data_IF_247801655948
#
_entry.id   IF_247801655948
#
_cell.length_a   1.000
_cell.length_b   1.000
_cell.length_c   1.000
_cell.angle_alpha   90.00
_cell.angle_beta   90.00
_cell.angle_gamma   90.00
#
_symmetry.space_group_name_H-M   'P 1'
#
loop_
_entity.id
_entity.type
_entity.pdbx_description
1 polymer ?
#
# COMPACT_ATOMS: atom_id res chain seq x y z
N UNK A 1 8.34 -15.91 -28.88
CA UNK A 1 8.45 -15.63 -27.78
C UNK A 1 7.13 -14.32 -26.97
N UNK A 2 6.99 -13.70 -27.81
CA UNK A 2 5.99 -12.11 -27.72
C UNK A 2 5.00 -13.00 -27.53
N UNK A 3 4.11 -13.99 -28.26
CA UNK A 3 2.84 -14.45 -27.63
C UNK A 3 2.75 -15.42 -26.28
N UNK A 4 3.55 -15.58 -25.92
CA UNK A 4 3.70 -16.15 -24.51
C UNK A 4 3.45 -15.22 -23.35
N UNK A 5 4.44 -14.02 -23.59
CA UNK A 5 4.46 -12.97 -22.59
C UNK A 5 2.90 -11.95 -22.74
N UNK A 6 2.29 -12.14 -23.55
CA UNK A 6 0.93 -11.59 -24.02
C UNK A 6 -0.03 -12.56 -22.99
N UNK A 7 -0.07 -13.86 -23.47
CA UNK A 7 -1.59 -14.42 -22.93
C UNK A 7 -0.74 -14.63 -21.15
N UNK A 8 0.14 -14.37 -20.66
CA UNK A 8 0.13 -14.36 -19.12
C UNK A 8 0.09 -13.63 -18.64
N UNK A 9 0.13 -11.82 -19.48
CA UNK A 9 -0.23 -10.60 -19.27
C UNK A 9 -1.68 -10.47 -19.19
N UNK A 10 -2.55 -11.15 -20.03
CA UNK A 10 -3.86 -11.26 -20.30
C UNK A 10 -4.48 -11.91 -18.77
N UNK A 11 -3.88 -12.92 -18.62
CA UNK A 11 -4.64 -13.99 -17.39
C UNK A 11 -4.10 -13.39 -16.32
N UNK A 12 -2.99 -12.05 -16.16
CA UNK A 12 -2.92 -11.59 -14.56
C UNK A 12 -3.92 -10.40 -14.72
N UNK A 13 -4.08 -9.81 -15.96
CA UNK A 13 -5.19 -8.41 -15.70
C UNK A 13 -6.42 -9.32 -15.66
N UNK A 14 -7.17 -10.31 -16.37
CA UNK A 14 -8.12 -10.53 -15.97
C UNK A 14 -8.62 -11.37 -14.53
N UNK A 15 -7.71 -12.14 -13.72
CA UNK A 15 -7.55 -12.52 -12.67
C UNK A 15 -7.61 -11.21 -11.30
N UNK A 16 -7.02 -9.96 -11.45
CA UNK A 16 -6.71 -9.13 -11.12
C UNK A 16 -7.98 -8.50 -10.86
N UNK A 17 -8.94 -8.03 -11.82
CA UNK A 17 -10.03 -7.70 -12.02
C UNK A 17 -11.11 -8.32 -11.08
N UNK A 18 -11.36 -10.41 -11.64
CA UNK A 18 -11.66 -10.63 -11.22
C UNK A 18 -11.93 -10.99 -9.69
N UNK A 19 -11.28 -11.27 -9.41
CA UNK A 19 -10.33 -11.66 -7.99
C UNK A 19 -10.73 -10.28 -6.95
N UNK A 20 -9.92 -8.46 -7.73
CA UNK A 20 -11.03 -7.94 -6.88
C UNK A 20 -12.22 -7.86 -6.63
N UNK A 21 -13.17 -7.74 -7.61
CA UNK A 21 -14.60 -7.82 -7.61
C UNK A 21 -15.16 -8.88 -6.71
N UNK A 22 -14.81 -10.69 -7.24
CA UNK A 22 -16.15 -11.22 -6.81
C UNK A 22 -15.08 -12.14 -5.41
N UNK A 23 -14.03 -11.48 -5.08
CA UNK A 23 -12.75 -12.59 -3.94
C UNK A 23 -12.70 -13.67 -4.71
N UNK A 24 -11.52 -14.35 -3.98
CA UNK A 24 -10.94 -15.72 -4.38
C UNK A 24 -11.92 -16.93 -4.61
N UNK A 25 -12.55 -17.39 -3.35
CA UNK A 25 -13.43 -18.57 -3.65
C UNK A 25 -14.87 -18.40 -4.52
N UNK A 26 -14.82 -16.93 -4.84
CA UNK A 26 -15.93 -17.18 -6.39
C UNK A 26 -15.49 -16.64 -7.43
N UNK A 27 -14.29 -16.93 -8.05
CA UNK A 27 -13.31 -16.60 -8.72
C UNK A 27 -13.09 -17.58 -9.66
N UNK A 28 -13.37 -18.32 -11.05
CA UNK A 28 -12.92 -19.41 -11.38
C UNK A 28 -11.81 -19.25 -12.53
N UNK A 29 -11.63 -20.39 -12.79
CA UNK A 29 -10.13 -20.15 -13.64
C UNK A 29 -10.74 -20.65 -15.15
N UNK A 30 -12.30 -20.79 -15.42
CA UNK A 30 -13.34 -20.60 -16.51
C UNK A 30 -13.57 -18.71 -16.66
N UNK A 31 -14.31 -18.36 -15.64
CA UNK A 31 -14.28 -17.12 -15.44
C UNK A 31 -13.02 -16.28 -15.98
N UNK A 32 -12.06 -16.81 -15.52
CA UNK A 32 -10.49 -15.91 -15.64
C UNK A 32 -10.33 -15.94 -16.82
N UNK A 33 -10.35 -17.29 -17.85
CA UNK A 33 -9.27 -17.65 -19.17
C UNK A 33 -10.89 -16.94 -19.99
N UNK A 34 -12.09 -16.38 -19.81
CA UNK A 34 -12.94 -16.28 -20.79
C UNK A 34 -12.89 -14.92 -20.48
N UNK A 35 -12.32 -14.06 -19.53
CA UNK A 35 -12.26 -12.86 -19.71
C UNK A 35 -11.16 -12.17 -19.89
N UNK A 36 -10.13 -13.08 -19.95
CA UNK A 36 -8.96 -12.78 -21.03
C UNK A 36 -8.70 -13.25 -21.96
N UNK A 37 -9.73 -13.67 -22.70
CA UNK A 37 -10.03 -14.37 -24.02
C UNK A 37 -9.38 -15.31 -24.92
N UNK A 38 -8.88 -16.12 -23.53
CA UNK A 38 -7.16 -17.23 -23.86
C UNK A 38 -8.00 -18.59 -23.51
N UNK A 39 -7.81 -19.86 -24.03
CA UNK A 39 -8.06 -21.28 -23.73
C UNK A 39 -8.00 -21.15 -22.45
N UNK A 40 -9.07 -22.19 -21.84
CA UNK A 40 -9.00 -22.65 -20.14
C UNK A 40 -7.68 -23.39 -20.25
N UNK A 41 -6.63 -24.02 -20.85
CA UNK A 41 -5.62 -24.75 -20.60
C UNK A 41 -4.51 -23.78 -20.74
N UNK A 42 -4.36 -22.65 -20.81
CA UNK A 42 -3.20 -21.56 -20.50
C UNK A 42 -2.88 -21.48 -19.38
N UNK A 43 -4.43 -21.38 -18.46
CA UNK A 43 -4.28 -21.27 -16.71
C UNK A 43 -3.02 -22.49 -16.72
N UNK A 44 -3.73 -23.74 -16.88
CA UNK A 44 -2.92 -24.85 -16.35
C UNK A 44 -1.31 -24.88 -17.05
N UNK A 45 -1.15 -24.27 -17.97
CA UNK A 45 -0.08 -24.45 -18.78
C UNK A 45 1.12 -23.26 -17.89
N UNK A 46 0.59 -21.90 -17.60
CA UNK A 46 1.41 -21.03 -17.16
C UNK A 46 1.58 -20.85 -15.43
N UNK A 47 0.36 -21.31 -14.83
CA UNK A 47 0.09 -20.64 -13.47
C UNK A 47 0.10 -22.41 -12.60
N UNK A 48 -0.35 -23.36 -13.58
CA UNK A 48 -1.26 -24.99 -13.03
C UNK A 48 -2.16 -24.82 -12.27
N UNK A 49 -2.65 -23.96 -11.62
CA UNK A 49 -3.84 -24.11 -10.76
C UNK A 49 -4.35 -22.30 -10.70
N UNK A 50 -5.34 -21.84 -9.91
CA UNK A 50 -6.23 -20.87 -9.62
C UNK A 50 -5.21 -20.32 -8.39
N UNK A 51 -4.82 -20.69 -7.52
CA UNK A 51 -3.85 -20.40 -6.58
C UNK A 51 -2.73 -19.76 -7.00
N UNK A 52 -2.06 -20.10 -7.76
CA UNK A 52 -0.96 -19.91 -8.26
C UNK A 52 -0.94 -18.52 -9.28
N UNK A 53 -2.31 -18.60 -9.52
CA UNK A 53 -2.76 -17.08 -10.63
C UNK A 53 -2.56 -16.22 -9.53
N UNK A 54 -3.79 -16.21 -8.87
CA UNK A 54 -4.10 -15.30 -7.74
C UNK A 54 -3.10 -15.27 -7.12
N UNK A 55 -1.74 -15.99 -6.72
CA UNK A 55 -0.37 -15.43 -6.01
C UNK A 55 0.63 -14.23 -6.64
N UNK A 56 0.27 -14.71 -8.04
CA UNK A 56 0.96 -14.47 -9.39
C UNK A 56 0.21 -12.62 -9.43
N UNK A 57 -1.19 -12.75 -9.94
CA UNK A 57 -1.81 -11.69 -9.71
C UNK A 57 -1.45 -9.88 -8.36
N UNK A 58 -1.07 -11.07 -7.28
CA UNK A 58 -0.87 -10.21 -5.96
C UNK A 58 0.86 -9.63 -6.23
N UNK A 59 1.47 -11.06 -6.50
CA UNK A 59 3.13 -10.20 -6.69
C UNK A 59 3.36 -9.17 -7.78
N UNK A 60 2.20 -9.54 -9.00
CA UNK A 60 2.57 -8.09 -9.99
C UNK A 60 2.22 -7.02 -9.25
N UNK A 61 0.71 -6.84 -8.68
CA UNK A 61 0.34 -5.45 -7.72
C UNK A 61 1.57 -4.90 -6.97
N UNK A 62 1.98 -6.19 -6.13
CA UNK A 62 2.96 -5.15 -5.10
C UNK A 62 4.20 -5.02 -5.72
N UNK A 63 4.67 -5.42 -6.75
CA UNK A 63 5.67 -4.84 -7.37
C UNK A 63 5.61 -3.95 -8.20
N UNK A 64 4.23 -3.30 -8.56
CA UNK A 64 3.91 -1.73 -9.52
C UNK A 64 4.25 -0.95 -8.16
N UNK A 65 3.43 -1.26 -6.89
CA UNK A 65 3.29 -0.31 -5.67
C UNK A 65 4.92 -0.35 -5.08
N UNK A 66 6.18 -1.29 -5.04
CA UNK A 66 6.98 -1.15 -5.06
C UNK A 66 7.96 -0.04 -5.58
N UNK A 67 7.57 -0.12 -7.16
CA UNK A 67 8.48 0.84 -8.05
C UNK A 67 7.96 2.06 -8.02
N UNK A 68 7.06 2.24 -7.50
CA UNK A 68 6.25 3.44 -7.02
C UNK A 68 7.14 4.33 -5.88
N UNK A 69 7.79 3.67 -4.76
CA UNK A 69 7.94 3.81 -3.85
C UNK A 69 9.81 3.83 -4.12
N UNK A 70 10.32 3.25 -5.46
CA UNK A 70 11.72 2.45 -5.35
C UNK A 70 12.48 3.98 -5.16
N UNK A 71 12.83 4.89 -5.62
CA UNK A 71 13.76 6.17 -6.08
C UNK A 71 13.49 6.96 -4.47
N UNK A 72 12.12 6.99 -3.84
CA UNK A 72 12.72 7.88 -2.52
C UNK A 72 13.08 6.70 -1.43
N UNK A 73 13.21 5.48 -1.38
CA UNK A 73 13.74 4.82 -0.88
C UNK A 73 15.21 4.44 -1.09
N UNK A 74 15.66 4.70 -2.40
CA UNK A 74 16.57 5.04 -2.48
C UNK A 74 17.27 5.82 -1.93
N UNK A 75 16.69 6.86 -2.30
CA UNK A 75 17.56 8.36 -1.72
C UNK A 75 17.41 8.90 -0.13
N UNK A 76 16.16 7.89 0.97
CA UNK A 76 16.53 7.53 2.13
C UNK A 76 17.49 7.00 2.30
N UNK A 77 17.67 5.51 2.12
CA UNK A 77 18.47 5.00 2.08
C UNK A 77 20.66 5.11 2.00
N UNK A 78 20.64 6.21 0.82
CA UNK A 78 21.55 7.23 0.35
C UNK A 78 22.00 7.70 1.34
N UNK A 79 20.62 8.83 1.87
CA UNK A 79 21.01 9.91 3.14
C UNK A 79 21.85 9.15 4.87
N UNK A 80 20.69 8.13 4.80
CA UNK A 80 21.19 7.48 6.08
C UNK A 80 22.90 6.49 5.79
N UNK A 81 23.76 6.02 4.64
CA UNK A 81 24.77 5.23 4.28
C UNK A 81 26.32 6.44 4.12
N UNK A 82 25.69 7.69 4.06
CA UNK A 82 26.18 8.66 3.67
C UNK A 82 26.60 9.59 5.01
N UNK A 83 25.76 8.78 6.42
CA UNK A 83 25.85 9.50 7.52
C UNK A 83 25.21 11.10 7.27
N UNK A 84 24.47 11.16 6.53
CA UNK A 84 23.98 12.43 5.77
C UNK A 84 22.38 13.26 6.35
N UNK A 85 22.09 11.76 7.31
CA UNK A 85 20.33 11.94 7.67
C UNK A 85 20.50 12.89 9.10
N UNK A 86 19.89 13.83 8.88
CA UNK A 86 19.53 15.18 10.13
C UNK A 86 18.09 15.09 10.30
N UNK A 87 17.87 15.80 11.84
CA UNK A 87 16.10 15.15 11.73
C UNK A 87 15.08 16.57 11.27
N UNK A 88 15.71 17.50 10.79
CA UNK A 88 15.04 18.36 9.57
C UNK A 88 15.09 17.39 8.38
N UNK A 89 16.32 16.97 7.47
CA UNK A 89 15.67 15.59 6.61
C UNK A 89 14.78 14.90 6.98
N UNK A 90 15.03 14.28 7.64
CA UNK A 90 14.56 12.79 8.32
C UNK A 90 12.53 12.99 8.16
N UNK A 91 12.41 14.49 8.78
CA UNK A 91 11.26 14.72 8.67
C UNK A 91 10.37 14.96 7.58
N UNK A 92 11.20 15.82 6.34
CA UNK A 92 11.13 16.10 5.18
C UNK A 92 10.91 15.31 4.11
N UNK A 93 11.57 13.70 4.29
CA UNK A 93 11.11 12.64 3.91
C UNK A 93 10.00 11.87 4.17
N UNK A 94 9.47 11.74 6.03
CA UNK A 94 8.03 11.99 6.07
C UNK A 94 7.41 12.67 5.33
N UNK A 95 7.15 13.42 5.67
CA UNK A 95 6.14 14.53 4.61
C UNK A 95 6.31 13.75 3.19
N UNK A 96 7.54 13.58 2.42
CA UNK A 96 7.26 13.20 1.21
C UNK A 96 6.55 11.87 1.09
N UNK A 97 7.04 10.93 1.85
CA UNK A 97 6.62 9.37 2.07
C UNK A 97 4.95 9.58 2.45
N UNK A 98 4.62 10.17 3.06
CA UNK A 98 3.22 10.16 3.32
C UNK A 98 2.52 11.02 1.99
N UNK A 99 3.18 11.89 1.50
CA UNK A 99 2.54 12.48 0.21
C UNK A 99 2.31 11.38 -0.65
N UNK A 100 3.14 10.50 -1.08
CA UNK A 100 3.00 9.74 -2.10
C UNK A 100 2.30 8.36 -1.57
N UNK A 101 1.97 8.28 -0.32
CA UNK A 101 0.66 7.16 -0.01
C UNK A 101 -0.66 7.45 0.04
N UNK A 102 -0.47 8.91 0.54
CA UNK A 102 -2.43 9.51 -0.46
C UNK A 102 -2.01 9.29 -1.57
N UNK A 103 -1.00 9.75 -2.64
CA UNK A 103 -1.59 9.68 -3.87
C UNK A 103 -1.24 7.97 -4.53
N UNK A 104 -0.84 7.11 -3.41
CA UNK A 104 -1.15 5.66 -4.06
C UNK A 104 -2.50 5.47 -3.74
N UNK A 105 -2.84 5.62 -2.18
CA UNK A 105 -4.27 5.40 -1.77
C UNK A 105 -5.41 5.88 -2.30
N UNK A 106 -5.06 7.16 -3.28
CA UNK A 106 -6.17 7.97 -3.86
C UNK A 106 -6.36 7.48 -5.18
N UNK A 107 -5.24 7.31 -5.83
CA UNK A 107 -5.08 6.77 -7.73
C UNK A 107 -5.85 5.71 -7.83
N UNK A 108 -6.97 5.83 -8.83
CA UNK A 108 -7.71 5.04 -8.99
C UNK A 108 -7.20 3.64 -9.60
N UNK A 109 -6.06 3.63 -10.45
CA UNK A 109 -4.61 2.37 -10.64
C UNK A 109 -4.41 1.68 -9.71
N UNK A 110 -4.59 1.78 -8.30
CA UNK A 110 -4.24 1.17 -7.33
C UNK A 110 -5.44 1.23 -6.55
N UNK A 111 -6.70 1.29 -6.26
CA UNK A 111 -7.64 0.99 -6.22
C UNK A 111 -7.52 -0.61 -5.97
N UNK A 112 -7.89 -1.07 -7.16
CA UNK A 112 -8.19 -2.74 -7.14
C UNK A 112 -7.12 -3.48 -6.53
N UNK A 113 -5.77 -2.85 -6.07
CA UNK A 113 -4.46 -3.44 -5.60
C UNK A 113 -4.46 -3.20 -4.27
N UNK A 114 -5.15 -2.34 -3.82
CA UNK A 114 -5.41 -2.22 -2.11
C UNK A 114 -6.85 -3.20 -1.52
N UNK A 115 -7.70 -3.31 -2.28
CA UNK A 115 -8.55 -4.10 -2.19
C UNK A 115 -8.20 -5.65 -2.40
N UNK A 116 -7.22 -5.92 -3.41
CA UNK A 116 -6.78 -7.58 -3.30
C UNK A 116 -5.80 -7.31 -1.93
N UNK A 117 -4.99 -6.55 -1.64
CA UNK A 117 -3.77 -6.64 -0.35
C UNK A 117 -4.65 -7.03 1.05
N UNK A 118 -6.08 -6.32 0.85
CA UNK A 118 -6.37 -6.41 2.19
C UNK A 118 -7.21 -6.84 2.51
N UNK A 119 -7.86 -8.13 1.17
CA UNK A 119 -8.88 -9.65 1.02
C UNK A 119 -7.78 -10.72 1.25
N UNK A 120 -6.84 -10.13 1.87
CA UNK A 120 -5.57 -11.46 2.23
C UNK A 120 -5.88 -12.25 3.37
N UNK A 121 -7.26 -12.34 3.85
CA UNK A 121 -7.97 -13.41 4.98
C UNK A 121 -8.72 -14.14 4.13
N UNK A 122 -9.29 -13.45 2.74
CA UNK A 122 -10.05 -14.36 2.16
C UNK A 122 -9.27 -15.04 0.65
N UNK A 123 -8.42 -15.47 0.27
CA UNK A 123 -7.26 -16.00 -0.02
C UNK A 123 -7.07 -16.88 0.20
N UNK A 124 -6.57 -17.98 -0.55
CA UNK A 124 -6.13 -19.48 -0.43
C UNK A 124 -4.62 -19.31 0.57
N UNK A 125 -5.12 -20.53 1.34
CA UNK A 125 -4.13 -20.90 2.21
C UNK A 125 -3.67 -19.02 3.54
N UNK A 126 -2.46 -19.03 3.94
CA UNK A 126 -1.68 -17.94 4.90
C UNK A 126 -1.19 -17.16 3.57
N UNK A 127 -1.79 -15.79 3.28
CA UNK A 127 -1.10 -15.15 2.81
C UNK A 127 -0.54 -13.87 3.16
N UNK A 128 -0.54 -13.93 4.46
CA UNK A 128 0.24 -12.80 5.30
C UNK A 128 2.10 -12.69 5.60
N UNK A 129 2.28 -13.87 4.91
CA UNK A 129 3.60 -13.63 4.40
C UNK A 129 3.99 -12.65 3.24
N UNK A 130 3.29 -13.01 2.02
CA UNK A 130 3.30 -11.84 1.12
C UNK A 130 2.86 -10.55 1.17
N UNK A 131 1.86 -10.21 1.92
CA UNK A 131 1.20 -8.65 2.44
C UNK A 131 2.56 -7.99 3.06
N UNK A 132 2.81 -9.15 4.40
CA UNK A 132 3.83 -8.62 5.12
C UNK A 132 5.34 -8.01 4.69
N UNK A 133 5.68 -8.71 3.66
CA UNK A 133 6.85 -8.56 2.46
C UNK A 133 6.52 -7.51 2.22
N UNK A 134 5.07 -7.05 1.42
CA UNK A 134 5.49 -5.48 0.98
C UNK A 134 5.52 -4.47 1.71
N UNK A 135 4.49 -4.54 2.81
CA UNK A 135 4.39 -3.74 3.62
C UNK A 135 6.22 -3.07 4.85
N UNK A 136 6.29 -4.35 5.28
CA UNK A 136 7.41 -4.23 5.89
C UNK A 136 8.60 -3.34 6.01
N UNK A 137 8.83 -3.18 4.74
CA UNK A 137 10.43 -2.41 3.97
C UNK A 137 9.48 -0.78 4.42
N UNK A 138 8.80 -0.39 4.43
CA UNK A 138 7.68 0.66 4.06
C UNK A 138 7.32 1.70 5.79
N UNK A 139 7.14 0.58 6.31
CA UNK A 139 7.13 0.51 8.22
C UNK A 139 8.32 0.60 8.41
N UNK A 140 9.36 -0.35 8.12
CA UNK A 140 10.61 -0.05 8.95
C UNK A 140 11.46 1.47 8.53
N UNK A 141 11.30 2.00 7.30
CA UNK A 141 11.85 3.09 7.23
C UNK A 141 11.24 4.13 7.49
N UNK A 142 9.49 4.10 7.39
CA UNK A 142 9.19 5.36 8.43
C UNK A 142 9.66 5.05 9.49
N UNK A 143 9.42 4.17 10.57
CA UNK A 143 10.29 3.72 11.77
C UNK A 143 11.27 4.40 12.27
N UNK A 144 12.43 4.39 11.25
CA UNK A 144 13.48 4.82 11.13
C UNK A 144 13.51 6.22 11.00
N UNK A 145 12.90 7.10 10.14
CA UNK A 145 12.84 8.21 10.11
C UNK A 145 12.11 9.10 11.25
N UNK A 146 10.86 8.21 11.69
CA UNK A 146 10.24 8.82 13.24
C UNK A 146 11.44 8.58 14.44
N UNK A 147 12.50 7.81 14.40
CA UNK A 147 13.47 7.78 15.47
C UNK A 147 14.20 8.56 15.61
N UNK A 148 14.90 9.34 14.37
CA UNK A 148 15.37 10.20 13.88
C UNK A 148 15.33 11.50 14.52
N UNK A 149 13.76 11.64 13.94
CA UNK A 149 13.12 12.65 14.86
C UNK A 149 12.74 13.19 15.94
N UNK A 150 12.58 11.81 16.67
CA UNK A 150 11.91 11.95 18.33
C UNK A 150 12.63 11.02 18.84
N UNK A 151 12.97 11.12 20.32
CA UNK A 151 13.19 10.44 21.25
C UNK A 151 12.15 9.09 21.55
N UNK A 152 11.79 8.35 21.02
CA UNK A 152 10.88 6.97 20.37
C UNK A 152 11.83 6.03 20.59
N UNK A 153 11.21 5.23 21.13
CA UNK A 153 11.45 3.49 20.91
C UNK A 153 11.40 2.62 19.78
N UNK A 154 12.02 2.09 19.08
CA UNK A 154 11.45 1.56 17.61
C UNK A 154 9.63 0.66 17.89
N UNK A 155 9.63 0.00 18.75
CA UNK A 155 8.45 -0.05 18.98
C UNK A 155 7.64 0.92 18.84
N UNK A 156 7.64 2.02 19.75
CA UNK A 156 6.68 3.21 19.25
C UNK A 156 6.62 3.66 18.01
N UNK A 157 7.99 3.85 17.33
CA UNK A 157 7.84 4.54 15.85
C UNK A 157 6.92 3.26 14.81
N UNK A 158 7.55 1.98 15.12
CA UNK A 158 6.63 0.81 13.83
C UNK A 158 4.86 1.59 14.69
N UNK A 159 4.82 1.75 15.73
CA UNK A 159 2.97 1.94 15.91
C UNK A 159 2.18 3.11 15.75
N UNK A 160 3.47 4.04 15.58
CA UNK A 160 3.14 5.27 14.81
C UNK A 160 3.04 5.30 13.17
N UNK A 161 4.29 4.31 13.02
CA UNK A 161 4.08 4.04 10.95
C UNK A 161 2.90 3.22 11.17
N UNK A 162 2.39 2.60 11.74
CA UNK A 162 1.33 1.54 11.34
C UNK A 162 -0.19 3.02 11.52
N UNK A 163 -0.04 3.37 12.14
CA UNK A 163 -1.10 4.51 12.67
C UNK A 163 -1.29 5.24 11.08
N UNK A 164 -0.28 5.78 10.84
CA UNK A 164 -0.19 6.68 9.25
C UNK A 164 -0.67 6.04 8.14
N UNK A 165 -0.19 5.06 8.03
CA UNK A 165 -0.16 4.13 7.07
C UNK A 165 -1.98 3.61 6.93
N UNK A 166 -2.42 2.94 8.45
CA UNK A 166 -4.13 2.49 8.38
C UNK A 166 -4.57 3.29 7.94
N UNK A 167 -4.54 4.95 8.52
CA UNK A 167 -5.16 5.89 8.58
C UNK A 167 -5.75 5.91 6.79
N UNK A 168 -4.53 6.07 6.40
CA UNK A 168 -4.57 6.69 4.60
C UNK A 168 -4.99 6.16 3.84
N UNK A 169 -4.55 4.77 4.46
CA UNK A 169 -5.58 3.39 3.28
C UNK A 169 -6.73 3.12 4.07
N UNK A 170 -7.20 3.42 4.98
CA UNK A 170 -9.15 3.48 5.46
C UNK A 170 -9.37 4.60 4.47
N UNK A 171 -9.30 5.58 4.42
CA UNK A 171 -9.33 6.50 3.60
C UNK A 171 -9.54 6.02 2.39
N UNK A 172 -8.75 5.88 1.78
CA UNK A 172 -8.64 5.30 0.10
C UNK A 172 -9.55 4.03 -0.13
N UNK A 173 -9.99 3.18 0.96
CA UNK A 173 -10.75 2.04 0.46
C UNK A 173 -12.14 2.29 0.90
N UNK A 174 -12.49 3.09 2.19
CA UNK A 174 -13.58 3.56 2.56
C UNK A 174 -14.24 5.31 1.58
N UNK A 175 -13.37 5.39 0.02
CA UNK A 175 -13.80 6.52 -0.30
C UNK A 175 -15.23 7.07 -0.80
N UNK A 176 -16.12 5.94 -1.21
CA UNK A 176 -17.72 6.46 -1.31
C UNK A 176 -18.09 6.30 -0.08
N UNK A 177 -18.19 6.10 1.06
CA UNK A 177 -18.65 5.67 2.62
C UNK A 177 -18.37 7.77 2.78
N UNK A 178 -16.84 7.98 2.74
CA UNK A 178 -16.14 9.24 3.19
C UNK A 178 -17.16 10.63 2.14
N UNK A 179 -17.29 10.21 0.76
CA UNK A 179 -17.89 10.89 -0.19
C UNK A 179 -19.01 11.29 0.43
N UNK A 180 -19.53 10.40 0.44
CA UNK A 180 -21.48 10.20 1.40
C UNK A 180 -21.56 11.19 2.61
N UNK A 181 -20.44 11.24 2.95
CA UNK A 181 -20.45 12.16 4.35
C UNK A 181 -20.26 13.88 4.61
N UNK A 182 -18.79 13.82 3.51
CA UNK A 182 -18.54 15.35 3.41
C UNK A 182 -19.25 15.43 2.10
N UNK A 183 -19.43 17.01 1.67
CA UNK A 183 -19.32 17.79 1.19
C UNK A 183 -18.71 17.82 -0.46
N UNK A 184 -19.63 17.27 -1.18
CA UNK A 184 -18.93 16.76 -2.65
C UNK A 184 -17.74 17.50 -2.76
N UNK A 185 -16.73 17.18 -4.05
CA UNK A 185 -15.85 18.04 -4.22
C UNK A 185 -16.53 18.53 -5.79
N UNK A 186 -15.93 19.52 -5.87
CA UNK A 186 -16.35 20.47 -7.27
C UNK A 186 -16.08 19.41 -8.50
N UNK A 187 -16.72 19.43 -9.37
CA UNK A 187 -17.05 18.05 -10.35
C UNK A 187 -15.53 18.59 -10.99
N UNK A 188 -15.06 17.32 -11.41
CA UNK A 188 -13.48 17.12 -12.16
C UNK A 188 -12.46 16.67 -11.18
N UNK A 189 -12.65 17.16 -10.08
CA UNK A 189 -11.07 16.23 -9.23
C UNK A 189 -11.44 14.80 -8.67
N UNK A 190 -10.32 14.18 -8.65
CA UNK A 190 -9.69 12.47 -7.98
C UNK A 190 -10.40 12.80 -6.60
N UNK A 191 -9.99 13.82 -5.80
CA UNK A 191 -10.06 13.97 -4.37
C UNK A 191 -9.72 15.40 -4.60
N UNK A 192 -10.51 16.23 -3.37
CA UNK A 192 -10.15 17.67 -3.22
C UNK A 192 -8.59 17.54 -2.54
N UNK A 193 -8.21 18.53 -2.96
CA UNK A 193 -6.94 19.05 -2.22
C UNK A 193 -6.88 19.05 -0.96
N UNK A 194 -8.15 19.90 0.04
CA UNK A 194 -8.27 19.89 1.18
C UNK A 194 -8.25 18.80 1.73
N UNK A 195 -8.74 18.07 1.21
CA UNK A 195 -8.93 16.12 2.18
C UNK A 195 -7.87 15.46 2.43
N UNK A 196 -6.64 15.78 1.08
CA UNK A 196 -5.43 15.24 0.58
C UNK A 196 -4.28 15.90 2.20
N UNK A 197 -4.60 17.49 2.23
CA UNK A 197 -3.71 18.32 3.30
C UNK A 197 -4.41 17.75 4.75
N UNK A 198 -5.42 17.90 4.79
CA UNK A 198 -6.37 17.44 6.32
C UNK A 198 -5.70 16.02 6.23
N UNK A 199 -5.70 15.26 5.71
CA UNK A 199 -5.18 13.97 6.00
C UNK A 199 -3.73 13.39 6.42
N UNK A 200 -2.89 14.59 5.52
CA UNK A 200 -1.66 14.86 5.43
C UNK A 200 -0.91 15.46 6.91
N UNK A 201 -2.03 16.67 7.57
CA UNK A 201 -2.02 16.98 8.56
C UNK A 201 -2.13 16.42 9.66
N UNK A 202 -2.76 15.26 9.81
CA UNK A 202 -3.83 14.37 10.80
C UNK A 202 -2.29 13.55 10.76
N UNK A 203 -1.86 12.87 10.12
CA UNK A 203 -0.50 11.82 9.77
C UNK A 203 0.69 13.09 10.74
N UNK A 204 1.31 13.71 10.81
CA UNK A 204 2.27 14.59 10.91
C UNK A 204 1.77 15.09 12.10
N UNK A 205 0.41 15.14 12.90
CA UNK A 205 0.61 15.64 14.08
C UNK A 205 0.91 14.01 14.57
N UNK A 206 0.37 13.04 14.60
CA UNK A 206 1.20 11.97 15.30
C UNK A 206 2.68 12.31 14.83
N UNK A 207 3.83 12.37 14.60
CA UNK A 207 5.26 12.47 14.80
C UNK A 207 5.47 13.54 15.90
N UNK A 208 4.55 14.98 15.10
CA UNK A 208 4.60 16.14 15.96
C UNK A 208 4.57 15.68 17.80
N UNK A 209 3.29 15.29 17.58
CA UNK A 209 3.33 14.83 19.27
C UNK A 209 4.54 13.85 19.82
N UNK A 210 5.00 12.62 18.92
CA UNK A 210 5.92 12.29 19.19
C UNK A 210 7.72 12.89 20.03
N UNK A 211 7.67 14.06 18.86
CA UNK A 211 8.44 14.98 19.01
C UNK A 211 8.33 15.74 20.16
N UNK A 212 7.37 15.48 21.36
CA UNK A 212 7.24 16.69 22.05
C UNK A 212 6.69 15.82 23.43
N UNK A 213 7.37 14.62 24.02
CA UNK A 213 7.58 13.69 24.78
C UNK A 213 6.62 13.76 26.22
N UNK A 214 7.20 15.88 26.80
CA UNK A 214 6.79 16.32 27.76
C UNK A 214 5.49 16.02 27.68
N UNK A 215 4.77 16.56 26.67
CA UNK A 215 3.03 16.62 26.50
C UNK A 215 2.49 15.38 26.88
N UNK A 216 3.27 14.35 26.38
CA UNK A 216 3.00 13.11 26.22
C UNK A 216 3.93 11.83 27.09
N UNK A 217 3.66 11.71 27.89
CA UNK A 217 4.31 10.62 28.79
C UNK A 217 5.03 9.71 28.78
N UNK A 218 6.00 8.48 28.03
CA UNK A 218 6.14 7.38 27.99
C UNK A 218 4.94 6.38 28.69
N UNK A 219 4.91 5.69 28.07
CA UNK A 219 4.00 4.25 29.06
C UNK A 219 4.59 3.63 29.93
N UNK A 220 4.38 3.70 31.30
CA UNK A 220 5.29 3.00 32.18
C UNK A 220 5.71 1.84 31.44
N UNK A 221 6.97 1.23 31.84
CA UNK A 221 7.92 0.39 31.44
C UNK A 221 7.10 -0.73 32.12
N UNK A 222 6.54 -1.96 31.52
CA UNK A 222 6.35 -3.03 32.42
C UNK A 222 7.76 -3.68 32.51
#
# INVERSE_FOLDING_TARGET
MEGNNSTKTKLIKAGIKLFSQYGYAATSTRMIASEAEVNLSAIAFHYSNNERLYVACLEYMLEKVKGYYAASYMEIEGTFKQDAMTPQKAYEFLEKLIDLQIEVAFAPQYKTTLALIYWENNGPGDMRPLSAAAFDRQERVMAELIQTVAPVSQSQAIIASRHINGSIISFGEHRGFIEDLIPKPLEGESVPLWIREEIKGNCLAIVQRLMKPELFPPYPAQ
#
